data_IF_026631310798
#
_entry.id   IF_026631310798
#
_cell.length_a   1.000
_cell.length_b   1.000
_cell.length_c   1.000
_cell.angle_alpha   90.00
_cell.angle_beta   90.00
_cell.angle_gamma   90.00
#
_symmetry.space_group_name_H-M   'P 1'
#
loop_
_entity.id
_entity.type
_entity.pdbx_description
1 polymer ?
#
# COMPACT_ATOMS: atom_id res chain seq x y z
N UNK A 1 11.27 37.43 40.24
CA UNK A 1 11.51 35.97 40.29
C UNK A 1 10.45 35.42 40.68
N UNK A 2 9.93 35.18 41.59
CA UNK A 2 8.91 34.35 42.52
C UNK A 2 7.28 33.98 41.42
N UNK A 3 6.97 35.40 40.60
CA UNK A 3 5.84 35.44 40.16
C UNK A 3 6.26 34.95 38.73
N UNK A 4 7.45 35.07 38.11
CA UNK A 4 7.61 34.79 36.70
C UNK A 4 7.60 32.87 36.57
N UNK A 5 8.34 32.41 37.75
CA UNK A 5 8.34 30.58 37.98
C UNK A 5 6.98 30.46 38.24
N UNK A 6 6.00 30.98 39.10
CA UNK A 6 4.88 30.70 38.93
C UNK A 6 3.83 30.51 37.79
N UNK A 7 4.22 31.42 36.90
CA UNK A 7 3.62 31.77 35.51
C UNK A 7 4.09 30.49 34.79
N UNK A 8 5.33 30.70 34.90
CA UNK A 8 6.39 29.13 33.74
C UNK A 8 5.77 27.79 34.43
N UNK A 9 5.12 27.52 35.51
CA UNK A 9 4.77 26.49 36.42
C UNK A 9 2.77 26.30 36.01
N UNK A 10 2.07 27.82 36.00
CA UNK A 10 1.50 27.50 35.03
C UNK A 10 1.00 26.94 33.50
N UNK A 11 2.14 27.84 32.95
CA UNK A 11 2.22 27.16 31.37
C UNK A 11 2.52 25.67 31.19
N UNK A 12 3.64 25.18 31.83
CA UNK A 12 3.84 23.58 32.18
C UNK A 12 2.79 22.79 32.21
N UNK A 13 2.01 23.33 33.65
CA UNK A 13 0.69 22.09 33.67
C UNK A 13 -0.12 22.28 32.82
N UNK A 14 -0.57 23.07 31.83
CA UNK A 14 -1.55 23.85 31.20
C UNK A 14 -1.40 22.82 29.63
N UNK A 15 0.16 23.20 29.25
CA UNK A 15 0.71 22.40 28.42
C UNK A 15 0.92 20.98 28.60
N UNK A 16 1.06 20.10 29.72
CA UNK A 16 0.63 19.14 30.26
C UNK A 16 -0.44 18.32 29.98
N UNK A 17 -1.52 19.23 30.78
CA UNK A 17 -3.26 18.96 30.75
C UNK A 17 -3.51 18.94 29.03
N UNK A 18 -2.82 19.42 28.23
CA UNK A 18 -3.28 19.42 26.81
C UNK A 18 -2.71 18.54 25.92
N UNK A 19 -1.75 17.98 26.52
CA UNK A 19 -1.07 16.85 25.89
C UNK A 19 -2.11 15.28 26.37
N UNK A 20 -1.70 15.42 27.71
CA UNK A 20 -2.93 14.24 28.42
C UNK A 20 -3.86 14.33 27.63
N UNK A 21 -5.20 15.28 27.76
CA UNK A 21 -6.23 15.68 27.10
C UNK A 21 -5.93 14.63 25.62
N UNK A 22 -5.26 15.70 24.62
CA UNK A 22 -4.86 15.02 23.42
C UNK A 22 -4.71 13.37 23.19
N UNK A 23 -3.44 12.94 24.08
CA UNK A 23 -3.35 11.56 23.97
C UNK A 23 -5.26 10.65 24.27
N UNK A 24 -6.16 10.97 26.05
CA UNK A 24 -6.68 10.66 26.00
C UNK A 24 -7.94 10.59 25.25
N UNK A 25 -8.17 11.84 24.07
CA UNK A 25 -9.17 11.90 23.18
C UNK A 25 -8.79 11.25 21.81
N UNK A 26 -7.59 10.99 21.70
CA UNK A 26 -7.13 9.82 20.46
C UNK A 26 -6.50 8.36 20.64
N UNK A 27 -6.98 8.22 21.89
CA UNK A 27 -6.33 6.51 22.45
C UNK A 27 -7.31 5.49 21.48
N UNK A 28 -6.72 4.90 20.82
CA UNK A 28 -7.12 3.89 20.25
C UNK A 28 -5.97 2.53 19.91
N UNK A 29 -6.44 2.15 20.52
CA UNK A 29 -6.13 0.16 21.23
C UNK A 29 -6.05 -0.30 20.10
N UNK A 30 -5.03 -1.73 19.59
CA UNK A 30 -5.15 -2.41 18.73
C UNK A 30 -5.83 -3.29 18.84
N UNK A 31 -6.74 -3.64 18.03
CA UNK A 31 -8.00 -4.30 17.38
C UNK A 31 -6.88 -5.74 17.12
N UNK A 32 -7.88 -6.83 18.02
CA UNK A 32 -7.35 -8.11 17.23
C UNK A 32 -7.96 -8.73 16.34
N UNK A 33 -7.20 -9.66 14.77
CA UNK A 33 -7.56 -9.84 13.44
C UNK A 33 -9.41 -10.29 13.81
N UNK A 34 -9.88 -11.03 14.88
CA UNK A 34 -10.52 -11.75 14.72
C UNK A 34 -11.87 -10.82 15.24
N UNK A 35 -11.93 -9.93 15.61
CA UNK A 35 -13.22 -9.03 15.58
C UNK A 35 -13.20 -7.91 14.17
N UNK A 36 -12.07 -8.09 13.37
CA UNK A 36 -11.59 -7.20 12.45
C UNK A 36 -12.23 -7.77 11.49
N UNK A 37 -12.19 -9.42 11.33
CA UNK A 37 -12.79 -10.50 10.15
C UNK A 37 -13.84 -10.09 9.81
N UNK A 38 -15.40 -9.93 11.12
CA UNK A 38 -16.30 -9.81 10.49
C UNK A 38 -16.96 -9.06 9.72
N UNK A 39 -16.06 -7.96 10.06
CA UNK A 39 -16.71 -6.66 9.03
C UNK A 39 -15.72 -6.64 7.69
N UNK A 40 -14.86 -7.46 7.62
CA UNK A 40 -13.89 -7.06 6.30
C UNK A 40 -13.33 -8.67 5.72
N UNK A 41 -13.41 -9.34 6.53
CA UNK A 41 -13.01 -10.72 6.07
C UNK A 41 -13.95 -11.44 5.07
N UNK A 42 -15.21 -10.78 4.81
CA UNK A 42 -16.80 -11.24 4.47
C UNK A 42 -16.47 -12.47 2.92
N UNK A 43 -17.03 -13.28 2.43
CA UNK A 43 -16.59 -14.05 1.34
C UNK A 43 -16.44 -13.43 0.20
N UNK A 44 -15.61 -13.57 -0.16
CA UNK A 44 -14.24 -15.05 -0.53
C UNK A 44 -13.31 -14.80 -0.10
N UNK A 45 -13.42 -13.82 0.64
CA UNK A 45 -11.46 -14.12 1.47
C UNK A 45 -11.56 -15.28 2.64
N UNK A 46 -10.04 -15.36 2.28
CA UNK A 46 -9.69 -16.71 3.41
C UNK A 46 -8.21 -16.23 3.58
N UNK A 47 -7.90 -17.08 4.44
CA UNK A 47 -6.38 -17.37 5.17
C UNK A 47 -5.70 -18.18 4.30
N UNK A 48 -4.34 -18.11 4.08
CA UNK A 48 -3.32 -18.97 4.11
C UNK A 48 -2.16 -18.78 5.10
N UNK A 49 -2.05 -19.63 5.50
CA UNK A 49 -0.22 -19.98 5.74
C UNK A 49 0.89 -20.11 5.11
N UNK A 50 1.49 -19.09 5.23
CA UNK A 50 3.07 -19.42 4.66
C UNK A 50 4.04 -19.32 5.88
N UNK A 51 4.17 -20.47 6.64
CA UNK A 51 5.42 -20.47 7.77
C UNK A 51 4.80 -19.49 8.64
N UNK A 52 3.80 -19.67 9.29
CA UNK A 52 3.29 -18.59 10.79
C UNK A 52 3.02 -17.32 10.45
N UNK A 53 3.06 -17.17 8.94
CA UNK A 53 2.58 -15.59 8.15
C UNK A 53 0.70 -16.31 7.78
N UNK A 54 -0.05 -15.48 8.40
CA UNK A 54 -1.77 -16.11 7.75
C UNK A 54 -1.88 -14.97 7.15
N UNK A 55 -1.72 -15.12 5.55
CA UNK A 55 -2.24 -14.09 4.25
C UNK A 55 -3.75 -13.92 4.20
N UNK A 56 -4.18 -12.80 4.47
CA UNK A 56 -6.00 -12.81 4.14
C UNK A 56 -5.56 -12.02 2.14
N UNK A 57 -6.27 -13.60 1.96
CA UNK A 57 -6.43 -12.85 0.65
C UNK A 57 -7.69 -12.82 0.05
N UNK A 58 -8.36 -12.79 -1.45
CA UNK A 58 -9.55 -13.02 -1.98
C UNK A 58 -8.89 -13.77 -3.50
N UNK A 59 -9.24 -14.81 -3.88
CA UNK A 59 -8.82 -15.34 -5.44
C UNK A 59 -10.44 -15.98 -5.93
N UNK A 60 -10.66 -14.65 -7.10
CA UNK A 60 -11.87 -14.58 -7.87
C UNK A 60 -12.05 -14.97 -9.06
N UNK A 61 -12.91 -15.92 -10.27
CA UNK A 61 -13.22 -15.83 -11.04
C UNK A 61 -12.40 -17.00 -11.51
N UNK A 62 -12.99 -17.37 -12.86
CA UNK A 62 -12.08 -18.97 -13.56
C UNK A 62 -10.90 -19.24 -12.55
N UNK A 63 -11.03 -21.06 -12.24
CA UNK A 63 -10.11 -21.27 -11.73
C UNK A 63 -8.98 -22.34 -13.20
N UNK A 64 -9.47 -22.00 -14.24
CA UNK A 64 -8.54 -22.38 -15.13
C UNK A 64 -7.65 -21.57 -16.02
N UNK A 65 -7.91 -20.28 -15.94
CA UNK A 65 -7.37 -19.14 -16.24
C UNK A 65 -5.61 -19.49 -15.73
N UNK A 66 -5.36 -19.41 -17.56
CA UNK A 66 -3.63 -19.93 -17.29
C UNK A 66 -2.61 -19.64 -17.08
N UNK A 67 -2.76 -17.94 -17.15
CA UNK A 67 -2.35 -16.58 -16.40
C UNK A 67 -2.65 -15.64 -15.38
N UNK A 68 -3.73 -16.18 -14.18
CA UNK A 68 -4.26 -15.20 -13.49
C UNK A 68 -3.65 -13.78 -12.95
N UNK A 69 -4.55 -12.67 -12.88
CA UNK A 69 -3.64 -11.38 -12.34
C UNK A 69 -3.53 -11.55 -10.61
N UNK A 70 -2.73 -10.71 -10.44
CA UNK A 70 -1.82 -10.73 -9.15
C UNK A 70 -2.29 -9.00 -8.74
N UNK A 71 -3.05 -8.52 -7.33
CA UNK A 71 -3.09 -7.28 -7.57
C UNK A 71 -2.26 -7.26 -6.42
N UNK A 72 -1.29 -5.84 -5.91
CA UNK A 72 -0.45 -5.88 -4.98
C UNK A 72 -0.81 -4.67 -4.74
N UNK A 73 -1.53 -4.24 -3.18
CA UNK A 73 -1.41 -3.26 -2.67
C UNK A 73 -0.78 -1.99 -2.03
N UNK A 74 -0.85 -0.47 -1.63
CA UNK A 74 0.00 0.09 -1.72
C UNK A 74 0.19 -0.10 0.00
N UNK A 75 0.94 0.92 0.55
CA UNK A 75 1.88 0.90 2.02
C UNK A 75 0.33 1.56 2.86
N UNK A 76 0.03 1.02 3.85
CA UNK A 76 -1.08 1.17 4.78
C UNK A 76 -2.37 1.12 4.25
N UNK A 77 -2.53 0.16 2.86
CA UNK A 77 -3.75 0.10 2.36
C UNK A 77 -3.82 -1.23 2.31
N UNK A 78 -4.82 -2.15 1.65
CA UNK A 78 -5.61 -3.46 1.79
C UNK A 78 -5.78 -3.96 0.15
N UNK A 79 -6.33 -5.34 0.57
CA UNK A 79 -6.54 -5.77 -1.01
C UNK A 79 -7.62 -5.16 -1.09
N UNK A 80 -8.76 -4.27 -0.84
CA UNK A 80 -9.94 -3.86 -0.68
C UNK A 80 -9.59 -3.04 -1.91
N UNK A 81 -8.38 -2.25 -1.67
CA UNK A 81 -8.15 -1.00 -3.01
C UNK A 81 -8.79 -1.30 -4.36
N UNK A 82 -8.58 -2.92 -4.85
CA UNK A 82 -8.69 -3.40 -6.00
C UNK A 82 -10.08 -3.76 -6.09
N UNK A 83 -11.24 -3.33 -5.33
CA UNK A 83 -12.26 -4.25 -5.05
C UNK A 83 -13.01 -3.78 -6.44
N UNK A 84 -13.10 -2.56 -7.06
CA UNK A 84 -13.84 -2.28 -8.36
C UNK A 84 -12.90 -2.99 -9.38
N UNK A 85 -11.46 -2.80 -9.12
CA UNK A 85 -10.92 -3.82 -10.95
C UNK A 85 -11.15 -5.55 -10.64
N UNK A 86 -11.04 -5.83 -9.50
CA UNK A 86 -11.99 -7.43 -8.86
C UNK A 86 -12.64 -7.51 -9.60
N UNK A 87 -14.11 -6.63 -9.54
CA UNK A 87 -15.11 -6.66 -10.00
C UNK A 87 -15.41 -6.60 -11.94
N UNK A 88 -14.58 -5.74 -12.28
CA UNK A 88 -14.48 -5.89 -13.54
C UNK A 88 -13.31 -6.62 -14.27
N UNK A 89 -12.73 -7.62 -13.61
CA UNK A 89 -12.36 -8.69 -14.12
C UNK A 89 -12.29 -9.89 -14.24
N UNK A 90 -13.23 -10.52 -12.85
CA UNK A 90 -13.36 -11.67 -12.18
C UNK A 90 -14.47 -12.10 -12.98
N UNK A 91 -14.91 -11.69 -13.94
CA UNK A 91 -15.90 -12.45 -15.21
C UNK A 91 -15.36 -12.95 -16.40
N UNK A 92 -14.34 -12.27 -16.45
CA UNK A 92 -13.02 -13.52 -17.56
C UNK A 92 -11.55 -13.88 -17.26
N UNK A 93 -11.26 -13.30 -16.05
CA UNK A 93 -10.12 -13.87 -15.10
C UNK A 93 -10.12 -13.92 -13.59
N UNK A 94 -9.27 -14.99 -13.50
CA UNK A 94 -8.60 -15.07 -12.06
C UNK A 94 -8.10 -14.01 -11.40
N UNK A 95 -8.56 -13.72 -10.32
CA UNK A 95 -7.52 -12.54 -10.09
C UNK A 95 -7.65 -12.55 -8.54
N UNK A 96 -6.45 -12.71 -8.21
CA UNK A 96 -5.84 -12.57 -6.93
C UNK A 96 -5.26 -11.25 -6.40
N UNK A 97 -6.22 -11.18 -4.54
CA UNK A 97 -5.71 -10.52 -4.26
C UNK A 97 -5.14 -10.71 -3.38
N UNK A 98 -4.16 -9.92 -2.35
CA UNK A 98 -3.69 -10.53 -1.43
C UNK A 98 -3.26 -9.26 -0.54
N UNK A 99 -3.15 -9.18 1.01
CA UNK A 99 -2.67 -8.24 2.48
C UNK A 99 -1.33 -8.37 2.13
N UNK A 100 -0.45 -7.38 2.27
CA UNK A 100 1.23 -7.78 2.50
C UNK A 100 1.54 -7.61 3.33
N UNK A 101 2.30 -7.94 3.81
CA UNK A 101 3.03 -8.08 5.47
C UNK A 101 2.93 -6.66 6.22
N UNK A 102 2.60 -6.43 7.15
CA UNK A 102 2.16 -5.16 8.16
C UNK A 102 1.20 -4.28 7.68
N UNK A 103 0.37 -5.14 6.63
CA UNK A 103 -0.84 -4.41 6.43
C UNK A 103 -2.08 -5.42 6.47
N UNK A 104 -3.14 -4.49 6.16
CA UNK A 104 -4.76 -5.29 6.17
C UNK A 104 -4.65 -6.42 7.84
N UNK A 105 -5.72 -7.43 6.93
CA UNK A 105 -5.65 -8.07 8.09
C UNK A 105 -4.72 -9.07 8.28
N UNK A 106 -3.75 -9.61 6.92
CA UNK A 106 -2.68 -10.21 7.57
C UNK A 106 -1.71 -10.18 8.35
N UNK A 107 -1.49 -8.56 8.52
CA UNK A 107 -1.23 -8.05 9.68
C UNK A 107 0.46 -8.02 9.54
N UNK A 108 1.76 -8.08 10.95
CA UNK A 108 2.81 -8.29 10.97
C UNK A 108 3.71 -9.64 10.47
N UNK A 109 4.14 -9.13 9.99
CA UNK A 109 5.71 -10.19 9.27
C UNK A 109 6.35 -11.15 10.63
N UNK A 110 6.11 -12.32 11.04
CA UNK A 110 6.95 -13.05 12.02
C UNK A 110 7.96 -12.83 12.59
N UNK A 111 8.80 -12.30 11.79
CA UNK A 111 10.56 -11.94 11.80
C UNK A 111 10.48 -10.83 11.63
N UNK A 112 9.71 -9.53 11.52
CA UNK A 112 9.70 -7.96 11.35
C UNK A 112 10.39 -7.89 9.78
N UNK A 113 10.75 -8.88 9.01
CA UNK A 113 10.97 -7.96 8.22
C UNK A 113 10.41 -7.45 6.48
N UNK A 114 10.40 -6.55 6.69
CA UNK A 114 9.91 -5.88 5.62
C UNK A 114 10.76 -5.37 4.33
N UNK A 115 11.98 -5.97 4.15
CA UNK A 115 12.40 -5.61 3.20
C UNK A 115 11.96 -6.18 1.57
N UNK A 116 12.21 -5.60 0.61
CA UNK A 116 11.84 -5.69 -0.71
C UNK A 116 11.80 -7.33 -1.35
N UNK A 117 12.99 -7.87 -0.66
CA UNK A 117 13.08 -9.73 -0.58
C UNK A 117 11.87 -10.24 0.22
N UNK A 118 12.10 -9.80 1.36
CA UNK A 118 10.84 -10.56 1.71
C UNK A 118 9.31 -10.29 1.31
N UNK A 119 9.13 -9.19 0.85
CA UNK A 119 7.89 -9.19 0.24
C UNK A 119 7.68 -10.23 -1.34
N UNK A 120 8.61 -9.71 -2.30
CA UNK A 120 8.70 -10.98 -2.90
C UNK A 120 8.39 -12.53 -2.93
N UNK A 121 9.29 -13.04 -1.76
CA UNK A 121 9.22 -13.94 -0.97
C UNK A 121 7.42 -14.61 -0.55
N UNK A 122 7.19 -13.64 -0.41
CA UNK A 122 5.71 -13.74 -0.10
C UNK A 122 4.38 -13.85 -0.98
N UNK A 123 5.00 -13.17 -2.23
CA UNK A 123 4.59 -13.40 -3.70
C UNK A 123 4.53 -14.82 -3.87
N UNK A 124 5.70 -15.42 -4.27
CA UNK A 124 6.13 -15.94 -4.59
C UNK A 124 5.39 -17.27 -3.57
N UNK A 125 5.51 -17.49 -2.51
CA UNK A 125 4.60 -18.55 -1.36
C UNK A 125 3.02 -18.31 -1.73
N UNK A 126 2.61 -17.15 -1.91
CA UNK A 126 1.14 -16.90 -2.29
C UNK A 126 0.95 -17.86 -3.48
N UNK A 127 1.89 -17.55 -4.52
CA UNK A 127 1.73 -18.20 -6.15
C UNK A 127 1.88 -19.86 -5.67
N UNK A 128 2.63 -19.99 -5.33
CA UNK A 128 2.74 -21.47 -5.10
C UNK A 128 1.81 -22.44 -4.25
N UNK A 129 1.19 -21.81 -3.32
CA UNK A 129 -0.10 -22.21 -2.24
C UNK A 129 -0.90 -22.55 -2.84
N UNK A 130 -1.31 -21.42 -4.13
CA UNK A 130 -2.52 -21.88 -5.12
C UNK A 130 -2.06 -22.38 -6.25
N UNK A 131 -0.77 -23.18 -6.42
CA UNK A 131 -0.26 -23.78 -7.87
C UNK A 131 -0.50 -22.65 -9.07
N UNK A 132 -0.13 -21.71 -8.63
CA UNK A 132 -0.08 -20.67 -9.72
C UNK A 132 1.50 -20.58 -10.16
N UNK A 133 1.72 -20.76 -11.53
CA UNK A 133 3.30 -20.68 -12.27
C UNK A 133 3.70 -19.52 -13.23
N UNK A 134 2.22 -18.58 -13.31
CA UNK A 134 2.47 -17.85 -14.24
C UNK A 134 1.41 -16.57 -13.79
N UNK A 135 1.65 -15.07 -13.82
CA UNK A 135 0.65 -14.18 -13.71
C UNK A 135 1.31 -12.92 -14.61
N UNK A 136 -0.14 -12.18 -14.57
CA UNK A 136 0.08 -10.51 -14.52
C UNK A 136 -0.06 -10.16 -13.26
N UNK A 137 1.02 -9.58 -13.01
CA UNK A 137 1.16 -8.61 -11.49
C UNK A 137 1.12 -7.29 -11.64
N UNK A 138 0.23 -6.71 -10.90
CA UNK A 138 -0.09 -5.45 -10.88
C UNK A 138 -0.05 -5.28 -9.73
N UNK A 139 0.70 -3.71 -9.41
CA UNK A 139 0.38 -3.16 -8.17
C UNK A 139 1.07 -1.60 -7.89
N UNK A 140 0.34 -0.79 -6.93
CA UNK A 140 0.29 0.01 -7.00
C UNK A 140 1.10 0.44 -5.71
N UNK A 141 2.25 1.69 -5.99
CA UNK A 141 2.56 2.08 -4.53
C UNK A 141 3.67 1.57 -4.31
N UNK A 142 3.88 1.33 -3.11
CA UNK A 142 4.82 -0.21 -2.48
C UNK A 142 4.27 -1.19 -3.09
N UNK A 143 3.31 -1.49 -3.65
CA UNK A 143 2.92 -2.79 -4.27
C UNK A 143 3.69 -2.85 -6.00
N UNK A 144 3.07 -1.96 -6.40
CA UNK A 144 3.92 -1.73 -7.75
C UNK A 144 5.83 -1.92 -7.35
N UNK A 145 6.55 -1.81 -6.17
CA UNK A 145 7.81 -1.88 -6.32
C UNK A 145 7.77 -3.07 -5.98
N UNK A 146 6.83 -3.82 -5.54
CA UNK A 146 7.19 -5.93 -4.79
C UNK A 146 6.73 -6.22 -5.99
N UNK A 147 6.23 -5.81 -6.93
CA UNK A 147 5.92 -6.15 -8.99
C UNK A 147 6.85 -5.89 -9.25
N UNK A 148 7.43 -4.96 -9.70
CA UNK A 148 8.38 -5.12 -10.61
C UNK A 148 9.61 -5.52 -10.03
N UNK A 149 10.26 -5.63 -8.89
CA UNK A 149 11.30 -6.10 -8.10
C UNK A 149 10.83 -7.76 -8.47
N UNK A 150 9.60 -8.21 -8.02
CA UNK A 150 8.89 -9.90 -8.75
C UNK A 150 9.35 -10.24 -9.54
N UNK A 151 9.07 -9.28 -10.88
CA UNK A 151 9.48 -9.23 -12.23
C UNK A 151 11.15 -9.43 -12.05
N UNK A 152 11.90 -8.86 -11.86
CA UNK A 152 12.88 -8.93 -11.94
C UNK A 152 13.61 -10.16 -11.29
N UNK A 153 13.56 -10.71 -10.15
CA UNK A 153 13.77 -11.67 -9.48
C UNK A 153 13.20 -12.97 -9.88
N UNK A 154 12.02 -13.44 -10.47
CA UNK A 154 11.11 -14.43 -11.02
C UNK A 154 10.97 -13.81 -12.74
N UNK A 155 11.45 -13.77 -13.64
CA UNK A 155 11.22 -13.38 -15.31
C UNK A 155 10.43 -14.42 -15.44
N UNK A 156 10.36 -15.56 -15.05
CA UNK A 156 10.06 -16.84 -15.83
C UNK A 156 8.12 -16.95 -15.29
N UNK A 157 8.03 -16.08 -14.22
CA UNK A 157 6.98 -16.10 -13.66
C UNK A 157 5.66 -15.24 -13.98
N UNK A 158 6.16 -14.08 -14.45
CA UNK A 158 6.03 -13.04 -15.07
C UNK A 158 5.20 -12.61 -16.44
N UNK A 159 4.04 -12.66 -16.73
CA UNK A 159 3.84 -12.77 -18.31
C UNK A 159 3.18 -11.20 -18.38
N UNK A 160 3.23 -10.50 -17.49
CA UNK A 160 3.32 -8.75 -17.98
C UNK A 160 3.11 -8.26 -16.70
N UNK A 161 3.27 -6.84 -16.41
CA UNK A 161 3.65 -5.99 -15.35
C UNK A 161 2.64 -4.55 -15.59
N UNK A 162 1.90 -4.47 -14.90
CA UNK A 162 1.39 -2.80 -14.45
C UNK A 162 1.83 -2.48 -13.37
N UNK A 163 2.30 -1.60 -13.68
CA UNK A 163 2.60 -0.33 -12.69
C UNK A 163 1.68 1.24 -12.21
N UNK A 164 0.99 0.90 -10.81
CA UNK A 164 0.08 1.86 -10.91
C UNK A 164 0.87 2.95 -9.63
N UNK A 165 1.27 4.05 -10.21
CA UNK A 165 1.75 4.94 -9.04
C UNK A 165 2.97 4.42 -8.55
N UNK A 166 3.62 3.82 -9.40
CA UNK A 166 4.61 2.80 -8.66
C UNK A 166 5.81 3.39 -7.83
N UNK A 167 6.19 2.88 -6.44
CA UNK A 167 7.77 3.30 -6.28
C UNK A 167 8.63 2.54 -7.19
N UNK A 168 9.87 3.70 -6.90
CA UNK A 168 11.32 2.65 -7.14
C UNK A 168 12.58 3.20 -7.89
N UNK A 169 12.27 4.78 -8.10
CA UNK A 169 13.42 6.46 -8.34
C UNK A 169 13.22 6.94 -6.90
N UNK A 170 14.41 7.36 -6.76
CA UNK A 170 14.26 8.49 -5.81
C UNK A 170 13.31 9.45 -6.22
N UNK A 171 12.54 9.68 -4.38
CA UNK A 171 11.53 10.39 -4.82
C UNK A 171 11.44 12.05 -4.06
N UNK A 172 10.76 13.36 -4.56
CA UNK A 172 11.08 14.38 -3.95
C UNK A 172 9.33 14.32 -3.83
N UNK A 173 8.51 14.04 -2.75
CA UNK A 173 7.08 13.67 -2.49
C UNK A 173 7.11 15.22 -2.56
N UNK A 174 5.94 15.86 -2.60
CA UNK A 174 5.38 17.36 -2.83
C UNK A 174 4.67 17.78 -1.63
N UNK A 175 4.00 16.06 -1.06
CA UNK A 175 2.84 16.31 0.40
C UNK A 175 2.60 14.60 0.37
N UNK A 176 3.35 14.47 1.64
CA UNK A 176 3.78 13.76 2.64
C UNK A 176 2.94 13.23 3.64
N UNK A 177 1.94 12.28 3.82
CA UNK A 177 0.49 12.23 4.82
C UNK A 177 1.37 11.83 6.41
N UNK A 178 0.57 13.08 6.97
CA UNK A 178 1.52 13.46 8.28
C UNK A 178 1.40 11.93 8.89
N UNK A 179 0.45 10.78 8.91
CA UNK A 179 0.90 9.42 9.59
C UNK A 179 1.79 9.00 9.52
N UNK A 180 2.71 9.32 7.99
CA UNK A 180 3.89 8.78 7.22
C UNK A 180 4.99 9.85 8.34
N UNK A 181 5.04 10.64 8.26
CA UNK A 181 5.81 11.41 9.05
C UNK A 181 5.75 11.43 10.17
N UNK A 182 4.98 10.97 11.14
CA UNK A 182 5.35 11.00 12.72
C UNK A 182 6.00 9.59 12.44
N UNK A 183 5.27 8.67 11.83
CA UNK A 183 5.87 6.84 11.91
C UNK A 183 7.92 6.79 11.41
N UNK A 184 8.00 7.94 10.62
CA UNK A 184 9.43 8.10 10.46
C UNK A 184 10.42 8.72 11.99
N UNK A 185 9.91 8.83 12.60
CA UNK A 185 10.11 9.65 13.83
C UNK A 185 9.98 7.95 15.12
N UNK A 186 11.15 7.61 15.42
CA UNK A 186 11.24 6.48 16.42
C UNK A 186 10.90 7.13 17.43
N UNK A 187 11.39 7.93 18.15
CA UNK A 187 11.28 8.46 19.54
C UNK A 187 8.79 8.70 19.37
N UNK A 188 8.55 9.13 18.34
CA UNK A 188 7.03 9.08 18.60
C UNK A 188 6.38 7.90 18.63
N UNK A 189 6.98 6.45 17.97
CA UNK A 189 5.72 5.30 17.76
C UNK A 189 5.52 4.34 18.90
N UNK A 190 6.35 4.79 19.98
CA UNK A 190 5.12 4.30 21.22
C UNK A 190 3.54 4.90 21.39
N UNK A 191 4.07 6.20 20.97
CA UNK A 191 2.78 6.63 20.90
C UNK A 191 1.55 6.39 20.03
N UNK A 192 2.33 6.42 19.00
CA UNK A 192 1.61 5.64 17.97
C UNK A 192 0.68 4.33 17.82
N UNK A 193 1.37 3.50 18.73
CA UNK A 193 1.28 2.93 19.05
C UNK A 193 -0.53 2.48 19.83
N UNK A 194 -0.64 3.38 20.85
CA UNK A 194 -1.85 3.63 21.26
C UNK A 194 -2.64 5.02 20.92
N UNK A 195 -2.39 5.57 20.43
CA UNK A 195 -2.94 6.95 19.53
C UNK A 195 -3.32 6.83 17.88
N UNK A 196 -4.24 7.21 17.49
CA UNK A 196 -4.71 7.13 15.86
C UNK A 196 -5.89 8.46 16.28
N UNK A 197 -5.81 9.48 15.57
CA UNK A 197 -6.72 10.17 15.06
C UNK A 197 -7.51 10.05 14.33
N UNK A 198 -8.96 9.57 14.06
CA UNK A 198 -9.28 9.17 12.26
C UNK A 198 -9.66 9.76 11.93
N UNK A 199 -9.83 11.56 12.18
CA UNK A 199 -9.07 12.77 11.07
C UNK A 199 -7.77 12.73 10.45
N UNK A 200 -6.52 12.25 11.53
CA UNK A 200 -5.69 12.26 10.07
C UNK A 200 -5.64 10.97 9.26
N UNK A 201 -6.32 10.05 9.66
CA UNK A 201 -6.55 8.70 8.61
C UNK A 201 -7.32 9.18 7.11
N UNK A 202 -8.17 10.19 7.63
CA UNK A 202 -9.49 10.61 6.83
C UNK A 202 -8.43 11.81 5.55
N UNK A 203 -7.58 12.83 6.45
CA UNK A 203 -6.67 13.60 5.60
C UNK A 203 -5.53 13.26 4.71
N UNK A 204 -5.22 11.92 5.40
CA UNK A 204 -4.21 11.43 4.51
C UNK A 204 -4.89 10.44 3.41
N UNK A 205 -5.99 10.06 3.42
CA UNK A 205 -6.91 9.57 2.38
C UNK A 205 -7.16 10.76 1.09
N UNK A 206 -7.94 11.96 1.80
CA UNK A 206 -7.49 13.00 1.09
C UNK A 206 -6.40 13.62 0.63
N UNK A 207 -5.47 13.24 1.04
CA UNK A 207 -4.41 13.72 0.48
C UNK A 207 -3.64 13.07 -0.73
N UNK A 208 -4.11 11.40 -0.77
CA UNK A 208 -3.36 11.53 -1.91
C UNK A 208 -4.66 10.54 -2.93
N UNK A 209 -6.05 10.98 -2.92
CA UNK A 209 -6.73 11.49 -3.50
C UNK A 209 -6.61 12.75 -4.60
N UNK A 210 -6.79 12.74 -5.96
CA UNK A 210 -6.95 13.57 -6.98
C UNK A 210 -8.25 14.50 -6.55
N UNK A 211 -9.56 13.74 -6.51
CA UNK A 211 -10.79 14.61 -5.85
C UNK A 211 -10.70 14.10 -4.30
N UNK A 212 -10.50 14.95 -3.05
CA UNK A 212 -10.68 14.42 -2.04
C UNK A 212 -12.24 14.24 -1.71
N UNK A 213 -13.02 14.86 -2.47
CA UNK A 213 -14.57 14.22 -2.27
C UNK A 213 -15.39 13.41 -2.36
N UNK A 214 -14.51 12.14 -3.13
CA UNK A 214 -14.25 10.77 -3.53
C UNK A 214 -14.70 10.33 -1.80
N UNK A 215 -14.00 10.81 -1.12
CA UNK A 215 -13.30 9.63 0.50
C UNK A 215 -14.47 10.29 1.13
N UNK A 216 -14.93 8.76 1.15
CA UNK A 216 -16.38 8.35 2.22
C UNK A 216 -15.84 8.42 3.37
N UNK A 217 -16.96 8.77 3.82
CA UNK A 217 -17.01 7.80 5.56
C UNK A 217 -16.57 6.09 5.72
N UNK A 218 -16.93 6.06 5.11
CA UNK A 218 -17.19 4.33 5.15
C UNK A 218 -15.47 3.96 4.66
N UNK A 219 -14.46 4.71 3.64
CA UNK A 219 -13.42 4.36 3.50
C UNK A 219 -12.34 4.47 4.24
N UNK A 220 -12.86 6.05 4.98
CA UNK A 220 -12.36 6.23 6.18
C UNK A 220 -12.04 4.82 7.08
N UNK A 221 -13.46 4.39 7.62
CA UNK A 221 -13.75 3.25 8.36
C UNK A 221 -12.14 1.75 8.22
N UNK A 222 -12.42 1.75 6.88
CA UNK A 222 -11.78 0.66 6.48
C UNK A 222 -10.04 1.08 6.75
N UNK A 223 -9.73 1.80 6.41
CA UNK A 223 -8.55 2.58 6.41
C UNK A 223 -8.13 2.43 7.80
N UNK A 224 -8.65 3.36 8.89
CA UNK A 224 -8.59 3.18 10.33
C UNK A 224 -8.99 1.90 11.65
N UNK A 225 -9.65 1.06 10.87
CA UNK A 225 -9.72 -0.38 11.41
C UNK A 225 -8.40 -1.25 10.67
N UNK A 226 -8.19 -1.11 9.28
CA UNK A 226 -6.79 -1.70 8.91
C UNK A 226 -5.53 -1.49 9.51
N UNK A 227 -5.59 0.09 10.04
CA UNK A 227 -4.62 0.77 10.71
C UNK A 227 -4.47 0.08 12.18
N UNK A 228 -5.70 0.06 12.91
CA UNK A 228 -5.79 -0.63 14.19
C UNK A 228 -5.12 -1.65 14.14
N UNK A 229 -5.18 -2.49 13.67
CA UNK A 229 -5.35 -4.51 13.49
C UNK A 229 -3.82 -4.49 14.50
N UNK A 230 -4.02 -5.55 15.30
CA UNK A 230 -2.84 -5.00 16.09
C UNK A 230 -1.54 -5.57 15.64
N UNK A 231 -0.58 -4.58 15.92
CA UNK A 231 0.95 -4.65 15.60
C UNK A 231 1.22 -3.98 14.19
N UNK A 232 0.26 -3.50 13.16
CA UNK A 232 0.11 -3.01 11.83
C UNK A 232 1.03 -1.50 12.14
N UNK A 233 0.39 -0.79 13.02
CA UNK A 233 1.42 0.63 13.09
C UNK A 233 2.57 0.60 13.80
N UNK A 234 3.02 -0.37 14.34
CA UNK A 234 4.45 -0.94 14.82
C UNK A 234 4.85 -1.48 13.11
N UNK A 235 4.32 -2.21 12.43
CA UNK A 235 5.14 -2.87 11.30
C UNK A 235 5.45 -1.42 10.39
N UNK A 236 4.44 -0.19 10.33
CA UNK A 236 4.77 0.87 9.33
C UNK A 236 5.73 1.54 10.13
N UNK A 237 6.21 1.39 11.23
CA UNK A 237 7.28 2.11 11.52
C UNK A 237 8.51 1.55 10.68
N UNK A 238 8.48 0.17 11.38
CA UNK A 238 9.79 -0.54 10.96
C UNK A 238 9.75 -0.63 8.67
N UNK A 239 8.75 -0.24 8.51
CA UNK A 239 8.74 -0.19 6.85
C UNK A 239 9.10 1.34 6.48
N UNK A 240 8.93 1.82 7.35
CA UNK A 240 9.34 3.36 6.79
C UNK A 240 10.65 3.86 6.95
N UNK A 241 11.55 3.04 8.41
CA UNK A 241 13.08 2.64 8.33
C UNK A 241 13.96 2.46 6.96
N UNK A 242 12.77 1.21 6.24
CA UNK A 242 13.24 0.32 4.85
C UNK A 242 13.50 1.70 3.80
N UNK A 243 12.34 2.08 4.08
CA UNK A 243 12.16 3.30 2.31
C UNK A 243 13.28 3.88 2.30
N UNK A 244 13.54 4.58 3.98
CA UNK A 244 14.95 5.27 4.03
C UNK A 244 15.89 4.68 3.16
N UNK A 245 16.42 3.60 3.95
CA UNK A 245 17.27 2.35 3.25
C UNK A 245 17.50 2.47 1.41
N UNK A 246 15.91 2.19 0.83
CA UNK A 246 16.06 2.07 -0.40
C UNK A 246 16.17 2.78 -1.02
N UNK A 247 15.87 4.52 -0.65
CA UNK A 247 16.30 5.83 -1.09
C UNK A 247 17.36 6.06 -1.44
N UNK A 248 18.26 5.11 -0.28
CA UNK A 248 19.59 4.86 -0.66
C UNK A 248 20.35 4.29 -1.48
N UNK A 249 19.26 3.49 -2.49
CA UNK A 249 19.71 2.56 -3.02
C UNK A 249 18.73 2.68 -4.72
N UNK A 250 18.61 4.25 -4.95
CA UNK A 250 17.55 4.40 -6.34
C UNK A 250 18.74 4.22 -7.74
N UNK A 251 19.82 4.44 -7.28
CA UNK A 251 20.83 3.77 -9.00
C UNK A 251 20.61 2.17 -9.13
N UNK A 252 20.60 1.44 -7.78
CA UNK A 252 20.43 -0.20 -7.89
C UNK A 252 19.60 -0.22 -8.19
N UNK A 253 17.86 0.58 -8.00
CA UNK A 253 16.84 0.57 -8.58
C UNK A 253 16.61 0.71 -9.97
N UNK A 254 17.14 1.68 -10.44
CA UNK A 254 17.25 2.36 -11.55
C UNK A 254 18.19 1.14 -12.80
N UNK A 255 18.61 0.36 -12.36
CA UNK A 255 19.37 -0.24 -13.26
C UNK A 255 18.76 -1.77 -13.00
N UNK A 256 17.74 -1.95 -12.12
CA UNK A 256 16.80 -3.51 -12.18
C UNK A 256 15.94 -3.27 -13.19
N UNK A 257 15.02 -2.18 -12.64
CA UNK A 257 14.10 -1.54 -13.56
C UNK A 257 14.41 -1.38 -15.25
N UNK A 258 15.29 -0.88 -15.60
CA UNK A 258 16.15 -0.47 -16.98
C UNK A 258 16.07 -2.40 -17.23
N UNK A 259 16.95 -3.37 -16.74
CA UNK A 259 16.87 -4.87 -16.82
C UNK A 259 15.24 -5.89 -17.18
N UNK A 260 14.62 -4.60 -16.99
CA UNK A 260 13.21 -5.69 -16.96
C UNK A 260 13.03 -5.49 -19.06
N UNK A 261 12.44 -6.84 -19.01
CA UNK A 261 12.50 -7.36 -20.70
C UNK A 261 10.87 -7.92 -20.76
N UNK A 262 9.79 -7.45 -20.14
CA UNK A 262 8.41 -7.73 -20.22
C UNK A 262 7.24 -6.60 -20.73
N UNK A 263 6.32 -7.16 -21.03
CA UNK A 263 5.42 -6.16 -21.87
C UNK A 263 4.96 -5.25 -20.45
N UNK A 264 4.81 -4.05 -20.13
CA UNK A 264 4.95 -3.27 -19.14
C UNK A 264 3.47 -2.26 -19.45
N UNK A 265 2.60 -1.71 -18.80
CA UNK A 265 1.85 -1.23 -18.85
C UNK A 265 1.95 -0.64 -17.51
N UNK A 266 2.16 1.34 -17.60
CA UNK A 266 2.08 2.12 -16.42
C UNK A 266 1.37 2.96 -16.77
N UNK A 267 -0.05 3.01 -15.36
CA UNK A 267 -0.52 4.04 -15.17
C UNK A 267 -0.41 5.12 -14.11
N UNK A 268 -0.63 6.03 -14.21
CA UNK A 268 -0.29 6.97 -13.31
C UNK A 268 -1.72 8.26 -13.34
N UNK A 269 -1.94 8.75 -11.49
CA UNK A 269 -2.46 10.10 -11.52
C UNK A 269 -1.77 11.38 -11.81
N UNK A 270 -2.31 12.41 -12.38
CA UNK A 270 -1.57 13.39 -12.75
C UNK A 270 -1.47 14.63 -11.75
N UNK A 271 -2.58 13.98 -10.48
CA UNK A 271 -2.48 14.64 -9.22
C UNK A 271 -2.08 14.01 -8.45
N UNK A 272 -0.87 13.24 -8.37
CA UNK A 272 -0.48 12.42 -7.47
C UNK A 272 0.97 13.32 -6.95
N UNK A 273 0.78 13.72 -5.30
CA UNK A 273 1.08 14.59 -4.58
C UNK A 273 2.49 13.35 -3.66
N UNK A 274 1.82 11.70 -3.94
CA UNK A 274 3.18 11.41 -2.76
C UNK A 274 4.25 10.37 -3.79
N UNK A 275 3.82 10.43 -5.05
CA UNK A 275 5.04 9.75 -6.32
C UNK A 275 4.55 10.85 -7.17
N UNK A 276 5.21 11.76 -7.96
CA UNK A 276 5.05 12.95 -8.56
C UNK A 276 4.61 12.13 -9.37
N UNK A 277 4.08 12.82 -10.76
CA UNK A 277 4.06 12.38 -12.18
C UNK A 277 5.04 12.10 -13.10
N UNK A 278 6.50 12.79 -13.03
CA UNK A 278 7.35 12.91 -13.48
C UNK A 278 8.62 11.58 -13.21
N UNK A 279 7.62 10.63 -12.28
CA UNK A 279 8.31 9.10 -12.45
C UNK A 279 7.82 8.39 -13.37
N UNK A 280 6.18 8.51 -13.77
CA UNK A 280 5.81 7.75 -14.64
C UNK A 280 6.52 7.68 -15.88
N UNK A 281 7.40 9.11 -16.50
CA UNK A 281 7.69 9.23 -17.81
C UNK A 281 9.15 8.52 -17.20
N UNK A 282 9.93 7.97 -15.80
CA UNK A 282 11.25 7.85 -15.86
C UNK A 282 10.82 6.14 -16.03
N UNK A 283 9.57 5.40 -15.97
CA UNK A 283 9.40 4.38 -15.61
C UNK A 283 9.46 3.90 -16.96
N UNK A 284 8.48 4.75 -18.27
CA UNK A 284 8.36 4.32 -19.50
C UNK A 284 9.82 4.70 -19.97
N UNK A 285 10.54 5.68 -19.40
CA UNK A 285 12.45 5.41 -20.20
C UNK A 285 12.66 4.46 -20.17
N UNK A 286 12.53 4.11 -18.42
CA UNK A 286 13.71 2.78 -18.33
C UNK A 286 13.07 1.47 -18.82
N UNK A 287 11.87 1.41 -18.77
CA UNK A 287 11.39 0.07 -19.10
C UNK A 287 10.75 0.08 -21.01
N UNK A 288 11.86 -0.61 -21.94
CA UNK A 288 11.69 -0.47 -22.77
C UNK A 288 10.68 -0.73 -23.83
N UNK A 289 9.50 -0.79 -24.68
CA UNK A 289 8.57 -0.67 -24.86
C UNK A 289 7.28 -1.03 -24.11
N UNK A 290 7.47 -0.27 -23.07
CA UNK A 290 6.31 -0.11 -22.13
C UNK A 290 5.43 1.43 -22.66
N UNK A 291 3.91 1.16 -21.94
CA UNK A 291 3.12 1.68 -22.39
C UNK A 291 2.67 2.59 -21.37
N UNK A 292 2.46 4.16 -21.37
CA UNK A 292 2.24 4.65 -20.27
C UNK A 292 0.98 5.17 -20.61
N UNK A 293 -0.07 5.41 -19.60
CA UNK A 293 -1.69 5.81 -19.55
C UNK A 293 -1.80 6.82 -18.56
N UNK A 294 -1.73 8.23 -18.43
CA UNK A 294 -1.50 9.16 -17.21
C UNK A 294 -3.25 9.77 -17.50
N UNK A 295 -3.91 9.69 -16.05
CA UNK A 295 -4.75 10.05 -15.81
C UNK A 295 -4.75 11.58 -14.84
N UNK A 296 -5.02 12.78 -15.91
CA UNK A 296 -4.76 14.00 -14.84
C UNK A 296 -5.04 14.84 -13.97
N UNK A 297 -6.83 13.89 -14.06
CA UNK A 297 -7.56 14.26 -12.44
C UNK A 297 -7.40 13.32 -11.48
N UNK A 298 -6.85 12.43 -11.44
CA UNK A 298 -6.56 11.29 -10.95
C UNK A 298 -5.13 11.66 -9.51
N UNK A 299 -5.38 11.23 -8.28
CA UNK A 299 -4.78 11.12 -7.04
C UNK A 299 -3.64 9.79 -7.62
N UNK A 300 -3.04 9.78 -6.02
CA UNK A 300 -2.31 8.45 -5.78
C UNK A 300 -2.54 6.86 -6.12
N UNK A 301 -4.17 6.80 -5.64
CA UNK A 301 -4.60 5.53 -5.75
C UNK A 301 -5.80 5.41 -7.06
N UNK A 302 -5.56 5.45 -8.09
CA UNK A 302 -6.20 5.51 -9.36
C UNK A 302 -6.96 4.42 -9.71
N UNK A 303 -6.75 3.49 -8.95
CA UNK A 303 -7.39 2.17 -9.01
C UNK A 303 -8.56 2.03 -7.80
N UNK A 304 -8.63 3.19 -6.90
CA UNK A 304 -9.73 3.11 -6.04
C UNK A 304 -10.67 3.96 -6.24
N UNK A 305 -10.01 5.72 -7.04
CA UNK A 305 -10.55 6.47 -6.87
C UNK A 305 -11.38 6.68 -8.42
N UNK A 306 -11.16 5.97 -9.62
CA UNK A 306 -11.75 5.51 -10.48
C UNK A 306 -11.46 4.50 -11.20
N UNK A 307 -12.27 3.43 -10.62
CA UNK A 307 -12.07 2.07 -11.03
C UNK A 307 -11.94 1.37 -12.41
N UNK A 308 -13.38 1.55 -12.89
CA UNK A 308 -13.55 1.35 -14.30
C UNK A 308 -13.17 2.20 -15.44
N UNK A 309 -12.69 3.21 -14.65
CA UNK A 309 -11.83 4.22 -15.91
C UNK A 309 -10.24 3.51 -16.07
N UNK A 310 -9.92 3.63 -14.84
CA UNK A 310 -8.44 2.90 -14.85
C UNK A 310 -8.49 1.46 -15.52
N UNK A 311 -9.17 0.29 -15.20
CA UNK A 311 -9.26 -0.86 -15.50
C UNK A 311 -9.53 -1.38 -16.80
N UNK A 312 -9.69 -0.15 -17.58
CA UNK A 312 -10.16 -0.87 -18.95
C UNK A 312 -8.90 -0.49 -19.74
N UNK A 313 -7.73 0.39 -19.74
CA UNK A 313 -6.33 -0.38 -20.74
C UNK A 313 -5.95 -1.04 -19.76
N UNK A 314 -6.24 -1.65 -18.65
CA UNK A 314 -5.36 -3.00 -18.43
C UNK A 314 -6.41 -4.03 -19.08
N UNK A 315 -7.49 -4.03 -18.78
CA UNK A 315 -8.69 -5.12 -19.94
C UNK A 315 -7.77 -5.04 -21.44
N UNK A 316 -7.46 -4.29 -21.75
CA UNK A 316 -7.01 -4.18 -23.46
C UNK A 316 -5.71 -4.92 -23.60
N UNK A 317 -4.80 -4.44 -22.34
CA UNK A 317 -3.41 -4.74 -22.21
C UNK A 317 -3.08 -6.51 -21.76
N UNK A 318 -3.91 -6.93 -21.47
CA UNK A 318 -4.34 -8.18 -20.68
C UNK A 318 -4.82 -8.93 -21.85
N UNK A 319 -5.54 -8.75 -22.64
CA UNK A 319 -5.99 -9.22 -24.18
C UNK A 319 -5.38 -9.58 -25.55
N UNK A 320 -4.18 -9.36 -25.50
CA UNK A 320 -3.52 -9.21 -26.20
C UNK A 320 -2.37 -10.35 -25.57
#
# INVERSE_FOLDING_TARGET
MKLLLKSLALLAAALLFFIVAGIVATWAPDRPVHELKARWALPPSQFVDLQGLSVHLRDEGPRDDPVPIVLLHGTSASLHTWQGWAGALRGQRRVIRFDLPGFGLTGPHPQDDYSMAAYVRVVAGVLDRLGVQRVVVAGNSLGGQVAWEFAHAHPQRVDRLVLVDAAGFAMAPRDVPLGFRIARVAALRPLMQHTLPRGMVQQSLRNVYGDPSRVTPELVDLYYDMALRAGNRRALGLRMDRIVVEQGQADAAAARIAALKLPTLILWGGRDRLIPPDNAQRFAQGIAGSQLVMFDDLGHVPQEEAPLRTVAPVLKFVAR
#
